data_IF_901892156927
#
_entry.id   IF_901892156927
#
_cell.length_a   1.000
_cell.length_b   1.000
_cell.length_c   1.000
_cell.angle_alpha   90.00
_cell.angle_beta   90.00
_cell.angle_gamma   90.00
#
_symmetry.space_group_name_H-M   'P 1'
#
loop_
_entity.id
_entity.type
_entity.pdbx_description
1 polymer ?
#
# COMPACT_ATOMS: atom_id res chain seq x y z
N UNK A 1 12.31 -10.09 -12.93
CA UNK A 1 11.86 -9.12 -12.80
C UNK A 1 11.04 -8.51 -11.99
N UNK A 2 11.17 -7.35 -11.25
CA UNK A 2 10.68 -6.99 -9.85
C UNK A 2 10.12 -6.09 -9.82
N UNK A 3 8.96 -5.65 -9.61
CA UNK A 3 7.49 -4.55 -9.78
C UNK A 3 7.02 -3.95 -8.60
N UNK A 4 7.40 -2.56 -8.74
CA UNK A 4 7.01 -1.79 -7.81
C UNK A 4 6.07 -1.20 -8.14
N UNK A 5 4.83 -0.92 -7.39
CA UNK A 5 3.50 -0.18 -7.64
C UNK A 5 3.23 1.01 -6.66
N UNK A 6 3.55 2.13 -7.19
CA UNK A 6 3.51 3.30 -5.93
C UNK A 6 2.21 4.50 -6.80
N UNK A 7 1.48 4.37 -5.35
CA UNK A 7 0.12 5.73 -5.50
C UNK A 7 0.82 7.05 -5.01
N UNK A 8 0.71 8.30 -5.53
CA UNK A 8 1.12 9.79 -4.92
C UNK A 8 0.19 10.49 -4.87
N UNK A 9 -0.68 10.46 -3.91
CA UNK A 9 -1.90 11.18 -3.82
C UNK A 9 -1.97 12.74 -3.81
N UNK A 10 -0.89 13.16 -4.73
CA UNK A 10 -0.89 14.57 -5.22
C UNK A 10 -1.59 14.88 -6.61
N UNK A 11 -2.15 15.77 -6.88
CA UNK A 11 -2.86 16.47 -7.92
C UNK A 11 -1.60 17.22 -8.83
N UNK A 12 -0.69 17.10 -8.53
CA UNK A 12 0.70 18.26 -9.14
C UNK A 12 1.28 16.95 -10.08
N UNK A 13 1.24 16.01 -10.28
CA UNK A 13 2.03 14.89 -11.06
C UNK A 13 3.52 15.06 -10.80
N UNK A 14 4.12 15.82 -11.88
CA UNK A 14 5.76 15.62 -11.39
C UNK A 14 6.35 17.09 -10.97
N UNK A 15 5.17 17.76 -10.81
CA UNK A 15 4.91 19.12 -9.76
C UNK A 15 5.22 18.86 -8.19
N UNK A 16 4.74 17.88 -7.89
CA UNK A 16 4.87 16.89 -6.79
C UNK A 16 5.84 16.79 -6.02
N UNK A 17 6.57 17.56 -4.45
CA UNK A 17 7.71 17.24 -3.82
C UNK A 17 7.72 15.62 -3.38
N UNK A 18 6.30 14.81 -3.08
CA UNK A 18 6.10 13.54 -2.82
C UNK A 18 6.69 12.99 -3.91
N UNK A 19 6.01 13.16 -5.24
CA UNK A 19 6.38 12.29 -6.61
C UNK A 19 7.36 12.42 -7.00
N UNK A 20 8.47 13.25 -6.52
CA UNK A 20 9.93 13.82 -6.84
C UNK A 20 10.69 13.18 -5.91
N UNK A 21 10.57 13.32 -4.55
CA UNK A 21 11.55 12.28 -3.29
C UNK A 21 11.10 10.66 -3.79
N UNK A 22 9.94 10.62 -4.31
CA UNK A 22 9.81 8.80 -4.57
C UNK A 22 10.56 8.52 -6.17
N UNK A 23 10.65 9.18 -6.90
CA UNK A 23 11.05 9.19 -7.90
C UNK A 23 13.34 9.09 -7.87
N UNK A 24 13.30 10.05 -6.95
CA UNK A 24 14.82 10.24 -6.55
C UNK A 24 14.98 8.19 -5.76
N UNK A 25 14.17 7.92 -5.18
CA UNK A 25 14.08 6.36 -4.64
C UNK A 25 14.57 4.89 -5.37
N UNK A 26 13.16 5.35 -6.53
CA UNK A 26 13.22 4.52 -7.61
C UNK A 26 14.05 4.75 -8.50
N UNK A 27 14.59 5.67 -8.89
CA UNK A 27 16.56 6.04 -9.70
C UNK A 27 17.29 5.48 -8.98
N UNK A 28 17.60 5.18 -8.01
CA UNK A 28 18.66 5.10 -7.16
C UNK A 28 18.30 3.30 -7.34
N UNK A 29 17.56 2.68 -7.13
CA UNK A 29 17.10 1.28 -7.23
C UNK A 29 17.26 0.58 -8.47
N UNK A 30 16.26 1.85 -9.49
CA UNK A 30 17.22 0.97 -10.90
C UNK A 30 18.71 1.41 -11.21
N UNK A 31 19.39 1.82 -10.57
CA UNK A 31 20.35 2.37 -10.67
C UNK A 31 21.53 0.72 -10.03
N UNK A 32 20.72 0.23 -8.92
CA UNK A 32 21.27 -0.98 -8.00
C UNK A 32 20.56 -1.86 -9.09
N UNK A 33 19.48 -2.21 -9.58
CA UNK A 33 18.88 -3.60 -10.53
C UNK A 33 18.24 -2.99 -11.47
N UNK A 34 18.75 -3.04 -13.28
CA UNK A 34 18.16 -2.71 -13.92
C UNK A 34 17.11 -3.78 -14.12
N UNK A 35 16.52 -5.03 -13.71
CA UNK A 35 15.56 -5.62 -13.96
C UNK A 35 14.11 -5.09 -12.73
N UNK A 36 14.54 -4.26 -11.83
CA UNK A 36 13.62 -3.68 -11.19
C UNK A 36 12.69 -2.47 -11.87
N UNK A 37 11.13 -2.68 -12.16
CA UNK A 37 10.33 -2.21 -12.62
C UNK A 37 9.73 -1.42 -11.74
N UNK A 38 9.09 0.24 -11.88
CA UNK A 38 8.11 0.75 -11.03
C UNK A 38 7.06 1.62 -12.10
N UNK A 39 5.87 1.20 -11.61
CA UNK A 39 4.52 2.12 -12.03
C UNK A 39 4.56 3.21 -10.56
N UNK A 40 4.69 4.58 -10.98
CA UNK A 40 4.49 5.45 -10.05
C UNK A 40 3.45 5.96 -11.00
N UNK A 41 2.03 6.02 -9.80
CA UNK A 41 1.00 6.79 -10.54
C UNK A 41 0.42 7.81 -9.38
N UNK A 42 0.19 9.34 -10.12
CA UNK A 42 -0.50 10.16 -9.10
C UNK A 42 -1.70 10.29 -9.09
N UNK A 43 -2.38 11.06 -8.21
CA UNK A 43 -3.89 11.19 -7.86
C UNK A 43 -4.34 11.96 -8.86
N UNK A 44 -2.93 12.80 -9.93
CA UNK A 44 -4.08 13.79 -11.53
C UNK A 44 -3.67 12.66 -12.39
N UNK A 45 -3.66 11.45 -12.63
CA UNK A 45 -3.16 10.61 -13.82
C UNK A 45 -4.10 9.39 -13.67
N UNK A 46 -5.29 9.30 -12.54
CA UNK A 46 -6.16 8.54 -12.20
C UNK A 46 -8.04 9.33 -11.82
N UNK A 47 -8.66 8.84 -12.17
CA UNK A 47 -10.11 9.15 -11.84
C UNK A 47 -10.77 8.17 -10.83
N UNK A 48 -10.38 8.17 -9.73
CA UNK A 48 -11.47 7.44 -8.27
C UNK A 48 -12.66 8.28 -8.22
N UNK A 49 -13.49 8.09 -8.34
CA UNK A 49 -14.68 8.50 -7.71
C UNK A 49 -14.77 8.22 -5.86
N UNK A 50 -15.73 8.85 -5.82
CA UNK A 50 -15.85 8.92 -3.80
C UNK A 50 -16.73 7.84 -3.39
N UNK A 51 -16.05 7.03 -2.50
CA UNK A 51 -16.97 5.84 -1.72
C UNK A 51 -18.17 6.29 -1.67
N UNK A 52 -19.34 5.64 -1.81
CA UNK A 52 -20.80 6.59 -1.48
C UNK A 52 -21.47 5.68 0.21
N UNK A 53 -20.33 4.73 0.63
CA UNK A 53 -20.64 4.02 1.38
C UNK A 53 -22.00 2.51 1.17
N UNK A 54 -22.14 2.49 0.08
CA UNK A 54 -22.86 1.64 0.22
C UNK A 54 -23.17 0.25 0.74
N UNK A 55 -22.39 -0.25 0.96
CA UNK A 55 -21.64 -1.65 1.68
C UNK A 55 -21.68 -2.92 0.88
N UNK A 56 -21.98 -2.01 -0.45
CA UNK A 56 -21.86 -3.27 -1.81
C UNK A 56 -20.63 -4.12 -1.92
N UNK A 57 -19.41 -3.61 -1.83
CA UNK A 57 -18.24 -4.91 -1.52
C UNK A 57 -18.06 -5.38 -0.24
N UNK A 58 -18.90 -5.29 0.85
CA UNK A 58 -18.53 -5.80 2.00
C UNK A 58 -19.64 -7.19 1.96
N UNK A 59 -20.88 -6.77 1.20
CA UNK A 59 -22.13 -7.74 0.86
C UNK A 59 -21.68 -8.95 -0.48
N UNK A 60 -21.33 -7.90 -1.58
CA UNK A 60 -21.08 -8.77 -2.63
C UNK A 60 -20.53 -9.16 -3.11
N UNK A 61 -18.96 -8.78 -2.61
CA UNK A 61 -17.51 -8.32 -2.82
C UNK A 61 -16.91 -7.62 -3.99
N UNK A 62 -17.81 -6.97 -4.71
CA UNK A 62 -17.16 -5.92 -5.78
C UNK A 62 -17.87 -4.25 -5.18
N UNK A 63 -16.86 -3.59 -5.84
CA UNK A 63 -17.56 -1.96 -5.58
C UNK A 63 -18.36 -1.65 -7.15
N UNK A 64 -19.59 -1.47 -6.96
CA UNK A 64 -20.28 -0.86 -8.24
C UNK A 64 -19.30 0.36 -9.11
N UNK A 65 -18.47 1.25 -7.99
CA UNK A 65 -18.14 2.69 -9.01
C UNK A 65 -16.77 1.86 -9.97
N UNK A 66 -16.44 0.55 -9.41
CA UNK A 66 -14.59 -0.10 -10.07
C UNK A 66 -15.15 -0.48 -11.54
N UNK A 67 -16.49 -0.46 -11.81
CA UNK A 67 -16.60 -0.10 -13.94
C UNK A 67 -16.77 0.99 -14.33
N UNK A 68 -16.59 2.04 -13.40
CA UNK A 68 -16.48 3.46 -14.07
C UNK A 68 -15.42 4.43 -13.57
N UNK A 69 -14.57 3.97 -13.14
CA UNK A 69 -13.55 4.89 -12.83
C UNK A 69 -11.99 3.70 -12.66
N UNK A 70 -11.22 4.07 -12.62
CA UNK A 70 -9.36 3.41 -12.30
C UNK A 70 -9.74 2.28 -10.91
N UNK A 71 -9.93 2.39 -10.12
CA UNK A 71 -9.93 1.76 -9.63
C UNK A 71 -9.95 0.56 -8.83
N UNK A 72 -10.16 -0.48 -10.16
CA UNK A 72 -10.37 -1.70 -10.60
C UNK A 72 -8.79 -1.75 -11.22
N UNK A 73 -8.18 -1.05 -11.74
CA UNK A 73 -7.25 -1.44 -12.61
C UNK A 73 -5.76 -0.89 -11.71
N UNK A 74 -5.75 -0.18 -10.57
CA UNK A 74 -5.34 0.33 -9.32
C UNK A 74 -4.90 -1.07 -8.32
N UNK A 75 -6.51 -1.73 -8.03
CA UNK A 75 -5.99 -2.68 -7.46
C UNK A 75 -5.60 -4.09 -8.22
N UNK A 76 -5.66 -3.98 -9.09
CA UNK A 76 -5.23 -5.24 -10.16
C UNK A 76 -3.54 -5.15 -9.63
N UNK A 77 -2.96 -3.96 -10.05
CA UNK A 77 -1.26 -3.78 -9.86
C UNK A 77 -1.10 -3.48 -9.24
N UNK A 78 -1.66 -3.56 -8.14
CA UNK A 78 -1.56 -3.32 -6.37
C UNK A 78 -1.55 -5.00 -6.15
N UNK A 79 -2.35 -5.80 -6.52
CA UNK A 79 -2.42 -7.42 -6.27
C UNK A 79 -1.06 -7.56 -6.91
N UNK A 80 -0.24 -7.34 -8.49
CA UNK A 80 -0.01 -8.02 -8.97
C UNK A 80 1.98 -7.56 -8.21
N UNK A 81 2.36 -6.65 -7.94
CA UNK A 81 3.21 -6.23 -7.82
C UNK A 81 3.53 -6.22 -6.51
N UNK A 82 5.15 -6.68 -6.32
CA UNK A 82 6.18 -7.06 -5.31
C UNK A 82 6.25 -5.87 -4.46
N UNK A 83 6.07 -5.00 -4.66
CA UNK A 83 6.77 -3.84 -3.43
C UNK A 83 5.35 -3.03 -3.64
N UNK A 84 5.21 -2.18 -2.84
CA UNK A 84 3.96 -1.08 -2.39
C UNK A 84 4.47 0.09 -1.51
N UNK A 85 4.12 1.09 -2.49
CA UNK A 85 4.45 2.64 -1.90
C UNK A 85 3.22 3.21 -1.92
N UNK A 86 3.08 3.94 -1.02
CA UNK A 86 2.06 4.90 -0.82
C UNK A 86 2.48 6.13 -0.47
N UNK A 87 2.29 7.02 -1.08
CA UNK A 87 2.54 8.79 -0.63
C UNK A 87 1.74 9.55 -0.49
N UNK A 88 1.50 10.21 0.62
CA UNK A 88 0.57 11.82 0.28
C UNK A 88 1.53 13.33 0.67
N UNK A 89 1.23 14.16 -0.07
CA UNK A 89 1.73 15.23 0.81
C UNK A 89 0.84 15.95 1.76
N UNK A 90 1.23 16.25 2.94
CA UNK A 90 0.61 16.69 4.26
C UNK A 90 -0.43 18.12 3.78
N UNK A 91 -2.12 17.57 3.91
CA UNK A 91 -2.50 18.98 3.42
C UNK A 91 -4.02 19.02 4.78
N UNK A 92 -3.89 20.10 5.59
CA UNK A 92 -4.44 20.40 6.45
C UNK A 92 -3.96 18.83 7.77
N UNK A 93 -2.79 18.82 8.28
CA UNK A 93 -1.87 18.07 9.47
C UNK A 93 -2.52 16.14 8.61
N UNK A 94 -2.89 16.15 7.73
CA UNK A 94 -2.95 14.86 6.99
C UNK A 94 -2.89 14.42 6.10
N UNK A 95 -3.16 13.08 5.63
CA UNK A 95 -3.44 12.80 4.18
C UNK A 95 -4.03 13.64 2.96
N UNK A 96 -4.12 14.06 1.89
CA UNK A 96 -4.53 14.52 0.73
C UNK A 96 -5.89 13.84 0.78
N UNK A 97 -6.74 14.79 0.44
CA UNK A 97 -8.28 14.41 -0.08
C UNK A 97 -8.03 13.12 -1.60
N UNK A 98 -7.36 13.56 -1.91
CA UNK A 98 -7.50 12.59 -2.98
C UNK A 98 -6.48 11.10 -2.59
N UNK A 99 -5.75 10.97 -1.36
CA UNK A 99 -5.14 10.07 -1.33
C UNK A 99 -6.21 9.55 -0.15
N UNK A 100 -6.95 10.13 0.39
CA UNK A 100 -8.20 9.62 1.24
C UNK A 100 -9.06 9.57 0.21
N UNK A 101 -9.40 9.60 -0.65
CA UNK A 101 -10.25 8.85 -2.34
C UNK A 101 -10.13 7.58 -2.22
N UNK A 102 -8.63 7.68 -2.42
CA UNK A 102 -8.01 6.43 -3.13
C UNK A 102 -8.43 5.17 -1.25
N UNK A 103 -7.49 5.73 -0.44
CA UNK A 103 -8.14 4.80 0.40
C UNK A 103 -9.49 3.99 0.87
N UNK A 104 -10.60 4.95 0.67
CA UNK A 104 -12.04 4.88 1.23
C UNK A 104 -12.63 3.80 -0.03
N UNK A 105 -11.57 3.14 -0.96
CA UNK A 105 -12.10 2.61 -1.78
C UNK A 105 -11.34 1.25 -2.22
N UNK A 106 -10.56 0.85 -0.90
CA UNK A 106 -10.11 -0.21 -0.62
C UNK A 106 -10.17 -0.90 0.48
N UNK A 107 -12.03 -0.30 1.31
CA UNK A 107 -12.55 -0.60 2.56
C UNK A 107 -12.85 -2.24 2.68
N UNK A 108 -13.34 -2.84 1.48
CA UNK A 108 -13.47 -4.27 1.63
C UNK A 108 -12.19 -4.97 2.02
N UNK A 109 -10.75 -4.40 1.50
CA UNK A 109 -9.66 -4.87 0.89
C UNK A 109 -8.76 -4.78 1.91
N UNK A 110 -9.19 -4.15 3.11
CA UNK A 110 -8.58 -4.15 4.35
C UNK A 110 -9.36 -5.70 4.90
N UNK A 111 -10.64 -5.68 5.23
CA UNK A 111 -10.80 -6.99 6.06
C UNK A 111 -10.66 -7.54 5.26
N UNK A 112 -10.19 -8.39 4.18
CA UNK A 112 -9.27 -9.43 3.50
C UNK A 112 -8.16 -9.58 3.52
N UNK A 113 -7.88 -8.36 3.54
CA UNK A 113 -6.01 -8.48 4.00
C UNK A 113 -5.40 -8.81 2.48
N UNK A 114 -5.48 -8.45 1.98
CA UNK A 114 -5.56 -8.71 0.24
C UNK A 114 -4.41 -8.41 -0.19
N UNK A 115 -3.48 -7.92 0.34
CA UNK A 115 -1.92 -7.39 0.24
C UNK A 115 -0.66 -8.34 1.37
N UNK A 116 -1.57 -9.59 1.49
CA UNK A 116 -0.85 -10.03 2.84
C UNK A 116 0.73 -10.72 2.11
N UNK A 117 1.52 -10.75 3.23
CA UNK A 117 3.03 -10.83 2.78
C UNK A 117 4.16 -10.15 1.44
N UNK A 118 3.59 -8.76 1.39
CA UNK A 118 3.96 -8.05 0.63
C UNK A 118 4.88 -6.75 1.50
N UNK A 119 5.93 -6.27 0.84
CA UNK A 119 6.65 -5.21 1.97
C UNK A 119 6.68 -4.16 1.08
N UNK A 120 6.27 -3.08 2.01
CA UNK A 120 6.08 -1.56 1.62
C UNK A 120 6.90 -0.46 2.22
N UNK A 121 6.33 0.73 1.39
CA UNK A 121 6.73 2.07 2.33
C UNK A 121 5.92 3.20 1.85
N UNK A 122 5.90 3.95 3.26
CA UNK A 122 5.05 5.24 2.94
C UNK A 122 6.34 6.29 2.65
N UNK A 123 5.51 7.44 2.15
CA UNK A 123 6.20 8.95 1.60
C UNK A 123 5.40 9.59 2.09
N UNK A 124 6.18 11.39 2.55
CA UNK A 124 5.53 12.35 2.90
C UNK A 124 6.07 13.64 2.55
N UNK A 125 5.89 14.61 2.20
CA UNK A 125 6.14 15.88 2.46
C UNK A 125 5.67 16.53 2.89
N UNK A 126 6.30 18.21 3.26
CA UNK A 126 5.14 18.97 3.88
C UNK A 126 6.03 19.90 4.29
N UNK A 127 5.42 21.55 3.99
CA UNK A 127 6.53 22.71 4.27
C UNK A 127 6.61 22.81 5.42
N UNK A 128 5.82 22.30 6.35
CA UNK A 128 5.65 22.50 7.83
C UNK A 128 5.83 21.35 8.61
N UNK A 129 4.46 20.67 8.96
CA UNK A 129 4.45 19.48 9.96
C UNK A 129 3.15 17.98 9.46
N UNK A 130 2.98 17.81 10.53
CA UNK A 130 2.47 16.40 10.09
C UNK A 130 2.43 15.28 9.54
N UNK A 131 4.24 14.84 9.10
CA UNK A 131 4.11 13.89 8.21
C UNK A 131 4.40 12.29 9.23
N UNK A 132 4.31 12.81 10.52
CA UNK A 132 3.86 11.35 11.36
C UNK A 132 2.74 11.12 11.33
N UNK A 133 1.64 12.46 11.46
CA UNK A 133 0.29 11.97 11.37
C UNK A 133 0.21 10.83 9.55
N UNK A 134 0.42 11.15 8.28
CA UNK A 134 0.44 10.69 7.78
C UNK A 134 1.27 9.59 7.45
N UNK A 135 2.14 9.44 7.95
CA UNK A 135 2.85 8.17 8.07
C UNK A 135 2.15 6.66 8.96
N UNK A 136 1.75 7.79 9.94
CA UNK A 136 0.94 6.93 10.72
C UNK A 136 -0.55 6.28 10.15
N UNK A 137 -0.88 7.18 9.86
CA UNK A 137 -2.46 6.48 9.03
C UNK A 137 -1.96 5.35 7.54
N UNK A 138 -1.02 5.54 7.11
CA UNK A 138 -0.95 5.00 5.64
C UNK A 138 -0.04 3.71 5.82
N UNK A 139 0.83 3.77 6.94
CA UNK A 139 1.36 2.58 7.73
C UNK A 139 0.20 1.69 8.39
N UNK A 140 -0.63 2.26 9.39
CA UNK A 140 -1.71 1.64 9.68
C UNK A 140 -2.75 0.59 8.67
N UNK A 141 -3.01 1.70 7.86
CA UNK A 141 -3.47 0.89 6.94
C UNK A 141 -3.02 0.14 5.54
N UNK A 142 -1.96 0.13 5.49
CA UNK A 142 -0.71 -0.67 4.70
C UNK A 142 -0.85 -1.80 5.36
N UNK A 143 -0.45 -1.76 6.65
CA UNK A 143 -0.64 -3.17 7.50
C UNK A 143 -2.33 -3.67 7.95
N UNK A 144 -2.99 -2.94 7.73
CA UNK A 144 -4.63 -3.64 7.63
C UNK A 144 -4.70 -4.48 6.41
N UNK A 145 -3.96 -3.97 5.05
CA UNK A 145 -3.76 -4.98 3.83
C UNK A 145 -2.78 -6.17 4.13
N UNK A 146 -2.17 -6.29 4.98
CA UNK A 146 -1.58 -6.93 5.61
C UNK A 146 -0.17 -6.94 4.48
N UNK A 147 0.35 -5.61 4.41
CA UNK A 147 2.02 -4.97 4.08
C UNK A 147 2.75 -4.53 4.79
N UNK A 148 3.73 -5.42 5.01
CA UNK A 148 5.35 -4.66 5.96
C UNK A 148 5.31 -3.50 5.67
N UNK A 149 5.25 -2.34 6.48
CA UNK A 149 6.04 -1.26 6.71
C UNK A 149 7.19 -1.34 6.55
N UNK A 150 8.40 -1.34 5.68
CA UNK A 150 9.79 -1.60 6.01
C UNK A 150 10.45 -0.22 5.92
N UNK A 151 10.02 0.46 5.60
CA UNK A 151 10.74 2.28 5.84
C UNK A 151 9.35 3.19 5.59
N UNK A 152 10.01 4.48 6.18
CA UNK A 152 9.38 5.71 5.53
C UNK A 152 10.02 6.72 4.84
N UNK A 153 9.76 7.50 3.97
CA UNK A 153 10.81 8.75 3.35
C UNK A 153 10.26 9.42 3.10
N UNK A 154 10.49 10.86 3.69
CA UNK A 154 9.82 11.69 3.57
C UNK A 154 11.04 13.04 3.57
N UNK A 155 10.86 14.44 3.36
CA UNK A 155 11.57 15.72 3.39
C UNK A 155 10.63 16.72 3.19
N UNK A 156 11.28 18.00 3.83
CA UNK A 156 10.56 19.24 3.21
C UNK A 156 10.28 19.88 2.27
N UNK A 157 9.09 20.28 1.62
CA UNK A 157 9.12 21.08 0.55
C UNK A 157 7.84 22.12 0.80
N UNK A 158 8.04 23.89 0.11
CA UNK A 158 7.40 24.46 0.24
C UNK A 158 6.41 24.53 -0.80
N UNK A 159 6.79 24.67 -2.01
CA UNK A 159 6.41 25.06 -3.24
C UNK A 159 6.39 23.64 -4.23
N UNK A 160 5.62 23.60 -5.42
CA UNK A 160 6.04 22.64 -6.27
C UNK A 160 7.06 22.74 -6.93
N UNK A 161 7.84 21.56 -7.17
CA UNK A 161 8.80 20.75 -7.19
C UNK A 161 10.37 21.95 -6.36
N UNK A 162 10.04 22.47 -5.01
CA UNK A 162 10.86 23.12 -4.39
C UNK A 162 10.87 22.33 -2.92
N UNK A 163 12.13 20.89 -2.82
CA UNK A 163 12.60 20.73 -1.56
C UNK A 163 13.15 21.63 -0.88
N UNK A 164 12.95 21.54 0.26
CA UNK A 164 13.99 22.59 1.25
C UNK A 164 15.64 22.52 1.37
N UNK A 165 15.87 21.07 1.00
CA UNK A 165 17.05 20.90 0.93
C UNK A 165 17.66 19.18 -0.39
N UNK A 166 17.43 19.48 -1.25
CA UNK A 166 17.44 18.45 -2.51
C UNK A 166 18.66 17.69 -2.03
N UNK A 167 19.27 17.82 -1.65
CA UNK A 167 21.01 17.22 -1.06
C UNK A 167 20.94 15.87 -0.25
N UNK A 168 20.03 16.55 1.05
CA UNK A 168 19.46 15.92 1.85
C UNK A 168 18.47 15.08 1.75
N UNK A 169 17.32 15.50 1.08
CA UNK A 169 16.33 14.61 0.25
C UNK A 169 16.60 13.34 -0.39
N UNK A 170 17.74 13.81 -1.42
CA UNK A 170 18.67 12.48 -2.39
C UNK A 170 19.61 11.51 -1.24
N UNK A 171 19.90 11.67 -0.18
CA UNK A 171 20.88 11.15 0.99
C UNK A 171 19.48 10.03 0.99
N UNK A 172 18.49 11.01 1.78
CA UNK A 172 17.32 10.14 2.38
C UNK A 172 16.87 9.01 1.27
N UNK A 173 16.20 9.62 0.29
CA UNK A 173 15.65 8.70 -1.35
C UNK A 173 16.96 7.49 -1.14
N UNK A 174 18.13 7.62 -1.09
CA UNK A 174 19.45 6.41 -1.38
C UNK A 174 19.25 5.21 -0.39
N UNK A 175 19.06 6.30 0.74
CA UNK A 175 19.44 4.54 2.16
C UNK A 175 17.99 4.46 2.30
N UNK A 176 16.81 5.15 1.96
CA UNK A 176 15.21 4.29 1.88
C UNK A 176 15.74 3.57 0.60
N UNK A 177 15.82 3.39 -0.49
CA UNK A 177 16.28 2.33 -1.51
C UNK A 177 17.54 1.20 -1.29
N UNK A 178 18.50 1.75 -0.33
CA UNK A 178 19.01 0.37 0.27
C UNK A 178 18.73 -0.37 1.18
N UNK A 179 17.55 0.24 2.11
CA UNK A 179 16.71 -0.79 2.82
C UNK A 179 16.02 -1.55 2.03
N UNK A 180 15.14 -0.98 1.29
CA UNK A 180 13.69 -1.71 0.75
C UNK A 180 14.49 -3.08 -0.10
N UNK A 181 15.61 -2.71 -0.99
CA UNK A 181 16.50 -3.39 -2.04
C UNK A 181 16.15 -4.91 -1.65
N UNK A 182 16.86 -5.26 -0.52
CA UNK A 182 16.61 -6.88 0.16
C UNK A 182 15.38 -7.22 0.12
N UNK A 183 14.46 -6.60 0.50
CA UNK A 183 12.84 -7.28 0.09
C UNK A 183 12.67 -6.98 -1.07
N UNK A 184 12.83 -6.62 -2.32
CA UNK A 184 12.88 -6.36 -3.75
C UNK A 184 13.16 -7.90 -4.48
N UNK A 185 14.90 -8.10 -4.24
CA UNK A 185 15.21 -9.13 -4.86
C UNK A 185 15.11 -10.56 -3.84
N UNK A 186 14.69 -10.65 -3.03
CA UNK A 186 13.91 -11.74 -1.60
C UNK A 186 14.90 -12.08 -0.91
N UNK A 187 16.10 -11.47 -0.48
CA UNK A 187 17.24 -11.62 0.21
C UNK A 187 16.96 -11.67 1.39
N UNK A 188 15.87 -10.23 2.03
CA UNK A 188 15.32 -10.64 3.26
C UNK A 188 13.62 -10.66 2.81
N UNK A 189 12.94 -11.43 3.48
CA UNK A 189 11.57 -11.91 4.17
C UNK A 189 10.81 -10.95 4.52
N UNK A 190 8.93 -11.01 4.48
CA UNK A 190 8.02 -10.04 5.34
C UNK A 190 8.48 -11.62 6.68
N UNK A 191 8.76 -10.83 7.93
CA UNK A 191 8.17 -11.24 8.69
C UNK A 191 7.17 -10.81 9.73
N UNK A 192 6.35 -12.11 10.46
CA UNK A 192 4.90 -10.52 11.34
C UNK A 192 5.76 -10.58 12.13
N UNK A 193 5.13 -8.96 13.05
CA UNK A 193 4.81 -9.01 13.97
C UNK A 193 4.15 -8.74 14.73
N UNK A 194 4.03 -7.97 16.24
CA UNK A 194 2.60 -8.08 17.13
C UNK A 194 1.31 -7.43 16.52
N UNK A 195 1.98 -5.97 15.49
CA UNK A 195 0.92 -5.70 14.95
C UNK A 195 0.01 -6.14 13.97
N UNK A 196 0.58 -7.02 13.08
CA UNK A 196 0.29 -7.87 12.02
C UNK A 196 -0.43 -8.82 12.39
N UNK A 197 -0.14 -9.29 13.68
CA UNK A 197 -0.75 -10.54 14.38
C UNK A 197 -1.84 -10.31 14.50
N UNK A 198 -2.14 -9.00 15.78
CA UNK A 198 -3.17 -8.76 15.94
C UNK A 198 -4.10 -8.02 14.80
N UNK A 199 -4.22 -7.62 14.01
CA UNK A 199 -4.70 -7.28 13.11
C UNK A 199 -5.22 -8.60 12.23
N UNK A 200 -4.42 -9.35 11.90
CA UNK A 200 -5.10 -10.83 11.26
C UNK A 200 -6.03 -11.50 12.21
N UNK A 201 -6.07 -11.48 13.30
CA UNK A 201 -6.62 -11.90 14.46
C UNK A 201 -8.04 -11.30 14.65
N UNK A 202 -7.51 -9.97 14.91
CA UNK A 202 -9.15 -8.96 14.38
C UNK A 202 -9.79 -9.04 13.47
N UNK A 203 -8.98 -9.18 12.32
CA UNK A 203 -10.10 -9.37 10.96
C UNK A 203 -10.96 -10.59 10.41
N UNK A 204 -9.78 -11.92 11.01
CA UNK A 204 -10.52 -13.13 10.94
C UNK A 204 -11.50 -13.33 11.77
N UNK A 205 -11.64 -12.88 13.36
CA UNK A 205 -12.78 -12.80 13.89
C UNK A 205 -14.17 -12.00 13.49
N UNK A 206 -13.58 -10.95 12.93
CA UNK A 206 -14.95 -10.16 12.33
C UNK A 206 -15.56 -10.71 11.26
N UNK A 207 -14.18 -11.53 10.59
CA UNK A 207 -14.97 -12.23 9.07
C UNK A 207 -15.93 -13.28 9.70
N UNK A 208 -15.86 -14.23 10.71
CA UNK A 208 -16.43 -15.60 11.52
C UNK A 208 -17.56 -14.98 12.00
N UNK A 209 -17.45 -13.65 12.88
CA UNK A 209 -18.68 -13.04 13.23
C UNK A 209 -19.64 -12.38 12.39
N UNK A 210 -19.21 -11.58 11.65
CA UNK A 210 -19.73 -10.88 10.51
C UNK A 210 -20.64 -11.61 9.24
N UNK A 211 -20.51 -13.09 8.89
CA UNK A 211 -20.87 -13.86 8.01
C UNK A 211 -22.14 -13.74 7.73
N UNK A 212 -23.15 -13.22 8.14
CA UNK A 212 -24.66 -13.32 8.39
C UNK A 212 -24.40 -11.46 7.55
N UNK A 213 -23.89 -10.63 8.01
CA UNK A 213 -23.73 -8.91 7.85
C UNK A 213 -22.90 -8.76 6.43
N UNK A 214 -21.47 -9.42 6.91
CA UNK A 214 -20.69 -9.03 5.67
C UNK A 214 -20.11 -10.67 4.80
N UNK A 215 -21.43 -11.09 4.10
CA UNK A 215 -21.13 -12.70 3.41
C UNK A 215 -19.71 -12.35 2.91
N UNK A 216 -19.49 -11.60 2.00
CA UNK A 216 -18.23 -11.29 1.32
C UNK A 216 -17.24 -11.31 1.74
N UNK A 217 -17.21 -10.38 2.80
CA UNK A 217 -15.65 -10.81 3.31
C UNK A 217 -15.34 -12.36 3.77
N UNK A 218 -16.49 -12.97 4.41
CA UNK A 218 -16.77 -14.35 4.98
C UNK A 218 -16.22 -15.43 3.84
N UNK A 219 -16.82 -15.20 2.76
CA UNK A 219 -16.81 -16.13 1.93
C UNK A 219 -15.54 -15.78 1.26
N UNK A 220 -14.57 -14.79 0.89
CA UNK A 220 -13.52 -14.60 0.53
C UNK A 220 -12.39 -15.47 1.51
N UNK A 221 -12.16 -15.06 2.75
CA UNK A 221 -11.93 -16.12 4.03
C UNK A 221 -11.51 -17.50 3.70
N UNK A 222 -13.03 -18.03 3.47
CA UNK A 222 -13.27 -19.09 3.67
C UNK A 222 -12.30 -19.77 1.99
N UNK A 223 -13.14 -19.37 0.95
CA UNK A 223 -12.34 -19.62 -0.03
C UNK A 223 -10.88 -19.65 -0.37
N UNK A 224 -9.94 -18.59 0.46
CA UNK A 224 -8.54 -18.73 0.68
C UNK A 224 -8.14 -19.66 1.75
N UNK A 225 -9.04 -20.72 2.42
CA UNK A 225 -8.51 -21.22 3.54
C UNK A 225 -7.68 -20.35 4.81
N UNK A 226 -8.36 -19.05 4.64
CA UNK A 226 -7.53 -18.31 5.58
C UNK A 226 -8.40 -18.91 7.11
N UNK A 227 -9.46 -19.17 7.20
CA UNK A 227 -10.22 -19.12 8.63
C UNK A 227 -9.19 -20.47 9.05
N UNK A 228 -8.74 -21.58 8.28
CA UNK A 228 -8.18 -22.64 9.05
C UNK A 228 -6.84 -22.00 9.44
N UNK A 229 -6.00 -20.71 9.15
CA UNK A 229 -4.56 -20.25 9.77
C UNK A 229 -4.79 -19.26 11.36
N UNK A 230 -4.17 -20.14 12.29
CA UNK A 230 -4.01 -19.44 13.55
C UNK A 230 -3.27 -18.31 13.23
N UNK A 231 -2.09 -17.74 12.59
CA UNK A 231 -2.23 -16.54 13.01
C UNK A 231 -1.27 -16.02 11.40
N UNK A 232 -1.10 -14.67 11.69
CA UNK A 232 -0.26 -13.85 10.31
C UNK A 232 1.01 -14.44 9.90
N UNK A 233 2.15 -15.34 10.59
CA UNK A 233 3.35 -15.75 10.59
C UNK A 233 2.72 -17.26 9.76
N UNK A 234 1.97 -17.84 10.24
CA UNK A 234 1.40 -19.04 9.47
C UNK A 234 0.86 -18.83 7.75
N UNK A 235 -0.07 -17.69 7.85
CA UNK A 235 -0.16 -16.83 6.88
C UNK A 235 0.62 -16.89 5.65
N UNK A 236 1.80 -16.02 6.71
CA UNK A 236 3.24 -15.95 5.41
C UNK A 236 3.45 -17.09 4.89
N UNK A 237 3.82 -17.91 5.85
CA UNK A 237 4.51 -19.36 5.78
C UNK A 237 3.77 -19.66 4.26
N UNK A 238 2.19 -19.96 4.49
CA UNK A 238 1.94 -20.52 3.59
C UNK A 238 1.57 -20.01 2.16
N UNK A 239 1.65 -18.34 2.10
CA UNK A 239 2.14 -17.76 0.84
C UNK A 239 3.30 -18.06 0.28
N UNK A 240 4.41 -19.02 0.80
CA UNK A 240 5.89 -18.99 0.64
C UNK A 240 5.82 -20.52 0.15
N UNK A 241 4.35 -21.08 0.47
CA UNK A 241 5.31 -22.76 -0.29
C UNK A 241 4.18 -22.85 -1.41
N UNK A 242 5.02 -23.08 -2.95
CA UNK A 242 4.66 -23.27 -3.81
C UNK A 242 3.15 -24.11 -4.02
N UNK A 243 2.10 -23.80 -4.65
CA UNK A 243 1.39 -24.47 -4.24
C UNK A 243 1.71 -25.80 -5.36
N UNK A 244 1.29 -26.88 -4.97
CA UNK A 244 1.68 -28.61 -5.68
C UNK A 244 0.36 -28.31 -6.50
N UNK A 245 0.92 -28.29 -8.13
CA UNK A 245 -0.31 -28.35 -9.10
C UNK A 245 -0.52 -29.38 -8.97
N UNK A 246 -1.88 -30.01 -8.23
CA UNK A 246 -2.23 -31.67 -8.42
C UNK A 246 -2.50 -31.66 -9.93
N UNK A 247 -1.48 -32.11 -10.65
CA UNK A 247 -2.10 -32.57 -12.37
C UNK A 247 -3.38 -33.51 -12.49
#
# INVERSE_FOLDING_TARGET
>A
MKTIFAYIGSPLKERSNTYTLTMMMIDRLKEMDKEITAEVLTARQVNIRYCTGCWTCMTKGFCPLDKGDDMSKLKEKMAQADFIIWGSPVYTYTVSGQTKTFLDRLCAWYHQIRLAGKPGLTVSTTAGSGMDQVHNLLGMLLGALGVKVVATLETHGYFPKTLKDPDEARKAAHAAAEKIYPYLTGEKQVESDPQMEECFKMMKQKSVMGQKWLPADYAYWEKNSMLEINSYADLLKKLRTPVEQES
#
